data_IF_526295489668
#
_entry.id   IF_526295489668
#
_cell.length_a   1.000
_cell.length_b   1.000
_cell.length_c   1.000
_cell.angle_alpha   90.00
_cell.angle_beta   90.00
_cell.angle_gamma   90.00
#
_symmetry.space_group_name_H-M   'P 1'
#
loop_
_entity.id
_entity.type
_entity.pdbx_description
1 polymer ?
#
# COMPACT_ATOMS: atom_id res chain seq x y z
N UNK A 1 6.81 45.77 0.12
CA UNK A 1 6.44 44.23 1.07
C UNK A 1 6.05 43.32 -0.31
N UNK A 2 7.37 42.38 -0.30
CA UNK A 2 7.05 41.11 -1.39
C UNK A 2 6.74 40.14 -0.47
N UNK A 3 5.81 39.13 -0.91
CA UNK A 3 5.22 38.33 -0.31
C UNK A 3 6.35 36.79 -1.24
N UNK A 4 7.08 36.53 -0.46
CA UNK A 4 7.65 35.14 -0.80
C UNK A 4 6.88 34.21 -1.34
N UNK A 5 6.73 34.26 -2.61
CA UNK A 5 6.26 32.97 -3.37
C UNK A 5 6.64 31.39 -2.71
N UNK A 6 5.65 31.00 -1.90
CA UNK A 6 5.94 29.63 -1.33
C UNK A 6 6.18 28.67 -2.37
N UNK A 7 6.92 28.07 -2.50
CA UNK A 7 7.34 26.80 -3.40
C UNK A 7 6.64 25.56 -2.96
N UNK A 8 5.44 25.46 -3.37
CA UNK A 8 4.99 23.81 -3.30
C UNK A 8 5.73 22.76 -3.62
N UNK A 9 6.48 21.93 -3.58
CA UNK A 9 7.31 20.79 -4.30
C UNK A 9 5.87 20.11 -3.69
N UNK A 10 5.78 19.23 -5.02
CA UNK A 10 4.88 18.18 -4.78
C UNK A 10 5.67 16.79 -4.45
N UNK A 11 5.91 16.36 -3.22
CA UNK A 11 6.71 15.39 -2.33
C UNK A 11 6.03 14.33 -3.23
N UNK A 12 5.54 13.56 -4.64
CA UNK A 12 4.88 12.49 -4.59
C UNK A 12 5.99 11.11 -4.82
N UNK A 13 7.04 11.78 -4.23
CA UNK A 13 7.79 10.02 -3.66
C UNK A 13 7.66 9.80 -2.37
N UNK A 14 6.25 9.31 -1.97
CA UNK A 14 6.08 8.54 -1.04
C UNK A 14 7.29 7.17 -0.64
N UNK A 15 8.77 7.52 -1.14
CA UNK A 15 9.62 6.60 -0.51
C UNK A 15 9.53 5.95 0.70
N UNK A 16 9.63 4.96 1.28
CA UNK A 16 9.90 4.89 3.05
C UNK A 16 11.85 5.10 2.79
N UNK A 17 12.34 6.14 3.33
CA UNK A 17 13.95 6.49 3.72
C UNK A 17 15.07 5.29 4.07
N UNK A 18 13.85 4.27 4.48
CA UNK A 18 15.21 2.86 4.46
C UNK A 18 13.81 1.88 4.36
N UNK A 19 14.34 0.99 3.29
CA UNK A 19 13.35 -0.17 3.21
C UNK A 19 13.28 -1.12 4.31
N UNK A 20 12.02 -1.15 5.04
CA UNK A 20 11.60 -2.01 5.89
C UNK A 20 11.85 -3.94 5.49
N UNK A 21 12.28 -4.78 6.07
CA UNK A 21 12.76 -5.77 5.88
C UNK A 21 11.54 -6.58 6.33
N UNK A 22 10.66 -7.73 5.71
CA UNK A 22 9.38 -8.31 5.91
C UNK A 22 9.34 -9.44 7.23
N UNK A 23 10.87 -10.12 7.25
CA UNK A 23 11.17 -10.69 8.62
C UNK A 23 11.45 -10.04 9.89
N UNK A 24 11.68 -8.41 9.64
CA UNK A 24 12.18 -7.69 10.59
C UNK A 24 10.38 -7.66 11.53
N UNK A 25 9.43 -7.28 10.46
CA UNK A 25 7.90 -7.59 11.05
C UNK A 25 7.51 -9.03 11.74
N UNK A 26 7.82 -10.01 10.98
CA UNK A 26 7.98 -11.00 11.57
C UNK A 26 8.91 -11.27 13.32
N UNK A 27 9.66 -11.01 13.43
CA UNK A 27 10.39 -10.72 14.43
C UNK A 27 9.64 -9.82 15.80
N UNK A 28 8.89 -8.87 15.11
CA UNK A 28 7.93 -7.98 16.55
C UNK A 28 6.55 -8.87 16.20
N UNK A 29 6.17 -9.42 15.17
CA UNK A 29 4.76 -10.11 15.66
C UNK A 29 4.80 -11.26 17.01
N UNK A 30 5.95 -11.86 16.83
CA UNK A 30 6.55 -13.34 17.26
C UNK A 30 6.65 -12.54 18.76
N UNK A 31 7.32 -11.36 19.42
CA UNK A 31 7.34 -10.39 20.03
C UNK A 31 6.19 -10.25 21.01
N UNK A 32 5.23 -9.60 20.38
CA UNK A 32 4.04 -9.38 20.50
C UNK A 32 3.20 -10.54 21.15
N UNK A 33 3.03 -11.34 20.84
CA UNK A 33 2.69 -12.56 21.10
C UNK A 33 3.53 -13.64 22.18
N UNK A 34 4.67 -12.95 22.58
CA UNK A 34 5.21 -14.15 23.55
C UNK A 34 5.33 -15.35 22.94
N UNK A 35 5.53 -15.61 21.20
CA UNK A 35 6.44 -17.27 21.00
C UNK A 35 8.08 -16.68 20.71
N UNK A 36 8.95 -17.97 21.36
CA UNK A 36 10.12 -17.50 20.82
C UNK A 36 10.36 -18.19 19.77
N UNK A 37 11.72 -17.58 19.05
CA UNK A 37 11.84 -17.98 17.23
C UNK A 37 11.99 -19.76 17.10
N UNK A 38 12.38 -20.07 18.28
CA UNK A 38 12.85 -21.28 18.20
C UNK A 38 11.69 -22.13 18.53
N UNK A 39 10.79 -21.88 19.34
CA UNK A 39 9.33 -22.56 19.64
C UNK A 39 8.45 -22.49 18.44
N UNK A 40 8.73 -21.21 17.73
CA UNK A 40 8.14 -21.13 16.20
C UNK A 40 8.44 -22.00 15.28
N UNK A 41 9.93 -22.14 14.91
CA UNK A 41 10.44 -22.61 13.64
C UNK A 41 10.13 -24.23 14.23
N UNK A 42 9.69 -24.62 15.46
CA UNK A 42 9.24 -26.03 15.70
C UNK A 42 7.79 -26.20 15.05
N UNK A 43 6.76 -25.01 15.47
CA UNK A 43 5.38 -25.14 15.15
C UNK A 43 5.26 -25.34 13.69
N UNK A 44 6.20 -24.48 12.80
CA UNK A 44 6.43 -24.06 11.48
C UNK A 44 7.03 -25.63 10.76
N UNK A 45 7.79 -26.65 11.64
CA UNK A 45 8.64 -27.07 10.85
C UNK A 45 9.63 -26.92 10.12
N UNK A 46 10.50 -25.73 10.64
CA UNK A 46 11.38 -25.33 9.77
C UNK A 46 12.63 -25.23 10.46
N UNK A 47 14.56 -24.98 9.94
CA UNK A 47 14.65 -25.05 11.42
C UNK A 47 15.46 -23.62 11.43
N UNK A 48 15.50 -23.72 13.06
CA UNK A 48 15.70 -22.40 13.48
C UNK A 48 16.55 -20.96 13.44
N UNK A 49 17.95 -21.77 12.78
CA UNK A 49 18.32 -21.04 11.67
C UNK A 49 17.78 -20.23 10.48
N UNK A 50 17.14 -21.07 9.98
CA UNK A 50 15.87 -20.20 8.75
C UNK A 50 15.55 -19.08 9.12
N UNK A 51 14.75 -19.32 10.18
CA UNK A 51 13.89 -18.42 10.76
C UNK A 51 14.70 -17.16 11.28
N UNK A 52 15.87 -17.30 12.11
CA UNK A 52 16.70 -16.56 12.49
C UNK A 52 17.02 -15.67 11.19
N UNK A 53 17.48 -16.25 10.21
CA UNK A 53 18.09 -15.42 8.86
C UNK A 53 17.40 -14.97 7.85
N UNK A 54 15.59 -15.34 8.54
CA UNK A 54 14.55 -14.46 7.92
C UNK A 54 14.57 -13.09 8.71
N UNK A 55 14.16 -13.22 9.93
CA UNK A 55 14.45 -12.03 10.99
C UNK A 55 15.26 -11.03 10.49
N UNK A 56 16.54 -11.37 10.59
CA UNK A 56 17.78 -10.72 9.90
C UNK A 56 18.01 -10.02 8.63
N UNK A 57 17.14 -10.06 8.07
CA UNK A 57 16.91 -9.67 6.62
C UNK A 57 17.40 -10.59 5.31
N UNK A 58 18.49 -11.75 6.35
CA UNK A 58 19.65 -12.20 5.05
C UNK A 58 18.86 -13.38 4.12
N UNK A 59 17.54 -13.81 4.59
CA UNK A 59 16.77 -14.30 3.43
C UNK A 59 15.31 -13.91 3.09
N UNK A 60 14.64 -13.94 1.99
CA UNK A 60 13.84 -13.53 1.71
C UNK A 60 12.71 -14.65 1.78
N UNK A 61 11.69 -13.79 1.96
CA UNK A 61 10.27 -14.91 2.35
C UNK A 61 9.44 -15.57 1.13
N UNK A 62 9.42 -16.99 0.58
CA UNK A 62 9.31 -16.96 -0.36
C UNK A 62 7.70 -17.76 0.00
N UNK A 63 6.96 -18.18 -1.53
CA UNK A 63 5.90 -18.64 -1.31
C UNK A 63 5.85 -19.83 -0.11
N UNK A 64 6.49 -20.49 -0.21
CA UNK A 64 6.24 -21.88 0.30
C UNK A 64 6.88 -21.31 2.16
N UNK A 65 7.33 -20.42 2.23
CA UNK A 65 7.33 -19.87 3.70
C UNK A 65 6.51 -19.24 4.17
N UNK A 66 5.99 -18.39 3.27
CA UNK A 66 4.39 -17.79 3.49
C UNK A 66 3.53 -18.48 4.08
N UNK A 67 3.40 -19.69 3.69
CA UNK A 67 2.11 -20.61 3.64
C UNK A 67 2.72 -21.26 4.91
N UNK A 68 3.78 -21.36 5.10
CA UNK A 68 3.99 -22.00 6.73
C UNK A 68 3.73 -21.31 7.78
N UNK A 69 4.13 -19.64 7.64
CA UNK A 69 3.61 -18.53 8.37
C UNK A 69 2.25 -18.74 8.39
N UNK A 70 1.02 -18.62 7.61
CA UNK A 70 0.03 -18.48 7.72
C UNK A 70 -0.34 -19.66 8.87
N UNK A 71 -0.21 -21.02 8.79
CA UNK A 71 -0.50 -21.89 9.18
C UNK A 71 0.58 -22.05 11.22
N UNK A 72 0.99 -21.33 11.11
CA UNK A 72 2.07 -21.07 12.57
C UNK A 72 1.83 -20.07 13.25
N UNK A 73 1.39 -18.96 12.66
CA UNK A 73 0.70 -17.78 13.44
C UNK A 73 -0.94 -17.64 13.51
N UNK A 74 -1.65 -18.22 12.14
CA UNK A 74 -3.06 -17.76 12.29
C UNK A 74 -3.33 -16.74 12.31
N UNK A 75 -4.12 -16.10 11.78
CA UNK A 75 -4.75 -14.84 11.42
C UNK A 75 -3.93 -14.06 10.33
N UNK A 76 -2.85 -14.46 9.92
CA UNK A 76 -1.96 -13.72 8.59
C UNK A 76 -1.88 -14.29 7.61
N UNK A 77 -2.60 -13.76 6.42
CA UNK A 77 -2.93 -14.57 5.29
C UNK A 77 -1.31 -14.73 4.87
N UNK A 78 -1.12 -15.92 3.81
CA UNK A 78 0.08 -16.00 3.34
C UNK A 78 0.45 -15.10 2.34
N UNK A 79 -0.52 -14.28 1.70
CA UNK A 79 -0.24 -13.00 0.52
C UNK A 79 0.34 -12.24 1.16
N UNK A 80 -0.68 -11.75 2.36
CA UNK A 80 0.18 -10.40 2.96
C UNK A 80 1.88 -10.54 3.44
N UNK A 81 2.39 -11.80 3.47
CA UNK A 81 3.54 -11.75 3.71
C UNK A 81 4.68 -11.57 2.47
N UNK A 82 4.10 -12.20 0.99
CA UNK A 82 4.80 -12.26 0.05
C UNK A 82 4.30 -10.65 -0.39
N UNK A 83 2.89 -9.92 -0.56
CA UNK A 83 3.13 -8.41 -0.81
C UNK A 83 4.27 -7.60 0.00
N UNK A 84 4.38 -8.20 1.11
CA UNK A 84 5.66 -6.78 2.46
C UNK A 84 6.56 -6.98 1.41
N UNK A 85 6.80 -8.57 1.10
CA UNK A 85 8.44 -8.96 0.50
C UNK A 85 8.55 -8.47 -0.92
N UNK A 86 7.19 -8.18 -1.71
CA UNK A 86 7.21 -7.35 -3.23
C UNK A 86 7.83 -5.61 -3.03
N UNK A 87 6.95 -4.89 -1.94
CA UNK A 87 7.17 -3.91 -1.36
C UNK A 87 8.40 -3.66 -0.84
N UNK A 88 9.16 -4.55 -0.17
CA UNK A 88 10.41 -4.12 0.16
C UNK A 88 11.41 -4.49 -0.88
N UNK A 89 11.33 -5.57 -2.11
CA UNK A 89 11.88 -5.52 -3.07
C UNK A 89 12.12 -4.46 -3.71
N UNK A 90 10.88 -3.81 -4.27
CA UNK A 90 10.51 -2.56 -5.02
C UNK A 90 11.51 -1.65 -4.48
N UNK A 91 11.16 -0.84 -3.19
CA UNK A 91 12.11 0.05 -1.90
C UNK A 91 13.72 -0.28 -2.04
N UNK A 92 13.94 -1.75 -2.16
CA UNK A 92 15.52 -1.45 -2.45
C UNK A 92 16.22 -1.47 -3.98
N UNK A 93 15.10 -1.74 -4.81
CA UNK A 93 15.26 -1.14 -6.18
C UNK A 93 15.48 0.39 -6.34
N UNK A 94 14.27 1.02 -5.69
CA UNK A 94 14.05 2.33 -5.82
C UNK A 94 15.63 2.88 -5.11
N UNK A 95 15.96 2.34 -3.86
CA UNK A 95 17.01 3.04 -3.44
C UNK A 95 18.69 2.35 -4.55
N UNK A 96 18.69 1.64 -4.94
CA UNK A 96 19.54 1.21 -6.00
C UNK A 96 19.60 2.24 -7.16
N UNK A 97 18.12 2.74 -7.66
CA UNK A 97 18.15 3.72 -8.81
C UNK A 97 18.56 4.97 -8.35
N UNK A 98 19.74 4.90 -8.91
CA UNK A 98 20.48 6.25 -8.65
C UNK A 98 19.51 7.54 -8.67
N UNK A 99 19.20 8.62 -7.56
CA UNK A 99 18.82 9.89 -7.38
C UNK A 99 18.86 11.00 -8.90
N UNK A 100 20.25 10.58 -9.46
CA UNK A 100 20.13 11.44 -10.48
C UNK A 100 19.15 11.09 -11.52
N UNK A 101 18.13 10.14 -11.80
CA UNK A 101 17.45 9.46 -12.87
C UNK A 101 16.09 9.98 -12.83
N UNK A 102 15.72 10.41 -11.20
CA UNK A 102 14.43 11.22 -10.62
C UNK A 102 14.53 13.18 -11.51
N UNK A 103 15.49 12.98 -12.31
CA UNK A 103 15.46 14.72 -12.21
C UNK A 103 15.72 14.84 -14.15
N UNK A 104 16.09 14.05 -14.88
CA UNK A 104 16.43 13.78 -16.19
C UNK A 104 15.55 14.25 -16.95
N UNK A 105 14.73 13.91 -17.24
CA UNK A 105 13.55 13.62 -17.96
C UNK A 105 12.59 14.96 -18.41
N UNK A 106 12.33 15.94 -17.80
CA UNK A 106 11.30 17.43 -17.95
C UNK A 106 12.11 18.43 -18.17
N UNK A 107 12.08 18.69 -19.61
CA UNK A 107 12.27 19.86 -19.83
C UNK A 107 11.10 20.97 -19.86
N UNK A 108 11.59 22.26 -18.74
CA UNK A 108 10.37 22.87 -18.80
C UNK A 108 8.93 23.37 -19.99
N UNK A 109 9.68 23.33 -21.40
CA UNK A 109 9.35 23.84 -22.29
C UNK A 109 8.48 23.16 -23.05
N UNK A 110 8.29 21.80 -23.09
CA UNK A 110 7.26 21.01 -23.63
C UNK A 110 6.43 20.51 -22.82
N UNK A 111 6.05 21.15 -21.15
CA UNK A 111 5.18 20.33 -20.91
C UNK A 111 3.32 20.96 -21.22
N UNK A 112 2.90 19.66 -21.84
CA UNK A 112 1.45 20.39 -22.12
C UNK A 112 0.78 21.03 -20.89
N UNK A 113 0.14 22.30 -21.15
CA UNK A 113 -0.43 23.16 -19.91
C UNK A 113 -1.55 21.83 -18.93
N UNK A 114 -1.20 21.49 -18.12
CA UNK A 114 -2.10 20.81 -17.35
C UNK A 114 -2.71 21.56 -16.79
N UNK A 115 -4.30 22.23 -17.14
CA UNK A 115 -4.98 23.63 -16.27
C UNK A 115 -5.01 23.16 -15.06
N UNK A 116 -4.25 24.20 -14.32
CA UNK A 116 -4.80 24.39 -12.98
C UNK A 116 -5.91 23.90 -12.22
N UNK A 117 -6.65 22.86 -12.13
CA UNK A 117 -7.84 22.88 -11.35
C UNK A 117 -7.30 23.87 -10.09
N UNK A 118 -8.22 24.92 -10.14
CA UNK A 118 -8.00 25.71 -8.53
C UNK A 118 -8.45 25.17 -7.50
N UNK A 119 -7.69 24.62 -6.29
CA UNK A 119 -8.01 24.23 -5.40
C UNK A 119 -9.04 25.10 -4.38
N UNK A 120 -10.13 25.18 -4.57
CA UNK A 120 -11.56 25.48 -3.67
C UNK A 120 -12.68 25.74 -4.63
N UNK A 121 -13.24 24.60 -5.36
CA UNK A 121 -14.65 24.13 -5.03
C UNK A 121 -14.76 22.84 -4.96
N UNK A 122 -15.49 22.31 -4.29
CA UNK A 122 -16.39 21.01 -4.66
C UNK A 122 -17.92 21.40 -5.43
N UNK A 123 -17.46 21.51 -6.73
CA UNK A 123 -18.72 21.14 -7.32
C UNK A 123 -19.59 19.95 -7.40
N UNK A 124 -20.33 19.72 -6.50
CA UNK A 124 -21.27 18.54 -6.71
C UNK A 124 -21.57 18.43 -8.07
N UNK A 125 -20.48 17.77 -8.92
CA UNK A 125 -20.96 17.30 -10.16
C UNK A 125 -20.71 16.05 -10.76
N UNK A 126 -21.58 15.67 -10.47
CA UNK A 126 -21.96 14.43 -11.48
C UNK A 126 -20.82 13.16 -12.23
N UNK A 127 -20.61 12.17 -10.44
CA UNK A 127 -20.11 10.97 -11.18
C UNK A 127 -21.48 10.25 -11.10
N UNK A 128 -22.11 10.01 -12.38
CA UNK A 128 -23.27 9.04 -13.20
C UNK A 128 -22.44 7.98 -13.22
N UNK A 129 -22.36 7.38 -11.82
CA UNK A 129 -22.40 5.62 -11.96
C UNK A 129 -23.63 4.53 -12.46
N UNK A 130 -23.67 4.66 -13.76
CA UNK A 130 -24.54 3.32 -13.94
C UNK A 130 -24.48 1.93 -13.55
N UNK A 131 -25.02 1.64 -12.04
CA UNK A 131 -25.55 0.62 -11.78
C UNK A 131 -26.77 -0.26 -12.44
N UNK A 132 -26.70 -1.15 -12.62
CA UNK A 132 -27.58 -1.96 -12.94
C UNK A 132 -28.56 -2.86 -11.96
N UNK A 133 -29.56 -2.70 -11.83
CA UNK A 133 -30.77 -3.10 -10.03
C UNK A 133 -31.86 -3.40 -10.89
N UNK A 134 -31.85 -4.89 -10.06
CA UNK A 134 -32.90 -5.85 -10.25
C UNK A 134 -34.15 -5.20 -9.86
N UNK A 135 -35.18 -5.68 -10.61
CA UNK A 135 -36.50 -4.75 -10.66
C UNK A 135 -37.07 -4.94 -9.52
N UNK A 136 -37.01 -5.93 -8.24
CA UNK A 136 -37.89 -5.79 -6.80
C UNK A 136 -37.66 -4.93 -6.16
N UNK A 137 -36.28 -4.48 -6.31
CA UNK A 137 -35.30 -3.43 -5.64
C UNK A 137 -35.42 -2.05 -5.87
N UNK A 138 -36.33 -1.79 -7.06
CA UNK A 138 -36.57 -0.06 -7.58
C UNK A 138 -37.42 0.40 -6.91
N UNK A 139 -38.09 -0.21 -5.99
CA UNK A 139 -38.72 0.96 -4.90
C UNK A 139 -38.33 1.57 -3.88
N UNK A 140 -37.42 0.88 -3.39
CA UNK A 140 -36.49 0.90 -2.47
C UNK A 140 -35.43 2.20 -2.57
N UNK A 141 -34.75 1.79 -3.93
CA UNK A 141 -34.05 2.98 -4.56
C UNK A 141 -34.91 4.28 -4.19
N UNK A 142 -35.72 4.41 -5.09
CA UNK A 142 -36.95 5.81 -5.50
C UNK A 142 -36.73 6.26 -3.41
N UNK A 143 -37.57 5.44 -2.83
CA UNK A 143 -37.07 5.94 -1.35
C UNK A 143 -36.48 6.80 -1.05
N UNK A 144 -35.18 6.07 -0.99
CA UNK A 144 -34.17 6.18 -0.61
C UNK A 144 -33.08 7.50 -1.49
N UNK A 145 -33.55 7.95 -2.65
CA UNK A 145 -33.19 8.87 -3.36
C UNK A 145 -34.22 9.87 -3.07
N UNK A 146 -35.40 9.92 -2.57
CA UNK A 146 -36.13 10.80 -2.27
C UNK A 146 -35.56 11.20 -0.77
N UNK A 147 -35.50 10.54 -0.13
CA UNK A 147 -34.89 10.57 1.54
C UNK A 147 -33.44 11.77 1.23
N UNK A 148 -32.11 11.26 0.40
CA UNK A 148 -31.34 11.79 -0.18
C UNK A 148 -31.24 13.15 -0.86
N UNK A 149 -32.31 13.73 -1.45
CA UNK A 149 -32.70 14.61 -2.74
C UNK A 149 -31.80 14.30 -3.97
N UNK A 150 -31.48 12.70 -4.67
CA UNK A 150 -31.11 12.51 -5.48
C UNK A 150 -32.31 12.41 -6.24
N UNK A 151 -31.85 13.49 -7.82
CA UNK A 151 -33.18 13.03 -8.94
C UNK A 151 -32.54 11.42 -10.21
N UNK A 152 -33.34 10.62 -9.54
CA UNK A 152 -32.91 9.13 -10.36
C UNK A 152 -33.98 10.07 -11.87
N UNK A 153 -33.26 9.33 -13.13
CA UNK A 153 -33.34 9.93 -14.39
C UNK A 153 -33.37 8.69 -15.20
#
# INVERSE_FOLDING_TARGET
METKSEKWTIINDLSPFEPVHPGSILGEELKARGISQKEFAKIIGVQATHISALIHGVRNITPAVAAKLEVGLKGIPAEMWLRLQDEYNTDVKRKKVNPSLLVSGYSMHEMPAVSLAEPDTIEADTMRVKIRIPAKDRELLVSLAERCGWKIE
#
